data_IF_830262671979
#
_entry.id   IF_830262671979
#
_cell.length_a   1.000
_cell.length_b   1.000
_cell.length_c   1.000
_cell.angle_alpha   90.00
_cell.angle_beta   90.00
_cell.angle_gamma   90.00
#
_symmetry.space_group_name_H-M   'P 1'
#
loop_
_entity.id
_entity.type
_entity.pdbx_description
1 polymer ?
#
# COMPACT_ATOMS: atom_id res chain seq x y z
N UNK A 1 91.41 -3.69 8.59
CA UNK A 1 91.42 -4.15 10.40
C UNK A 1 89.77 -3.75 10.34
N UNK A 2 89.35 -4.38 11.08
CA UNK A 2 88.34 -4.11 12.18
C UNK A 2 87.03 -5.12 11.77
N UNK A 3 86.73 -6.06 12.44
CA UNK A 3 85.64 -7.00 12.74
C UNK A 3 84.12 -6.28 13.09
N UNK A 4 82.80 -6.74 12.70
CA UNK A 4 81.60 -6.85 13.38
C UNK A 4 80.64 -7.41 12.35
N UNK A 5 80.12 -8.59 12.61
CA UNK A 5 79.44 -9.26 13.48
C UNK A 5 77.54 -9.43 13.07
N UNK A 6 77.61 -10.42 11.94
CA UNK A 6 76.17 -11.05 12.17
C UNK A 6 75.28 -10.92 12.66
N UNK A 7 73.59 -10.54 12.04
CA UNK A 7 72.36 -10.95 12.90
C UNK A 7 71.37 -10.94 11.25
N UNK A 8 71.21 -11.88 10.88
CA UNK A 8 69.66 -12.49 10.37
C UNK A 8 68.61 -11.65 10.92
N UNK A 9 67.64 -11.46 9.90
CA UNK A 9 66.78 -12.12 9.61
C UNK A 9 65.50 -11.41 8.59
N UNK A 10 64.89 -12.65 7.68
CA UNK A 10 64.35 -12.04 6.86
C UNK A 10 62.51 -11.61 6.62
N UNK A 11 62.15 -11.05 5.57
CA UNK A 11 60.88 -10.31 5.77
C UNK A 11 60.51 -11.30 4.19
N UNK A 12 59.63 -11.80 3.48
CA UNK A 12 59.38 -11.74 2.51
C UNK A 12 57.84 -11.10 2.49
N UNK A 13 58.19 -10.47 1.07
CA UNK A 13 56.50 -9.50 1.22
C UNK A 13 56.95 -9.43 -0.34
N UNK A 14 55.78 -10.51 -1.18
CA UNK A 14 55.26 -10.84 -2.28
C UNK A 14 54.35 -9.77 -3.20
N UNK A 15 54.91 -9.04 -3.91
CA UNK A 15 54.52 -8.05 -4.79
C UNK A 15 53.58 -8.63 -5.71
N UNK A 16 52.09 -9.29 -5.52
CA UNK A 16 51.41 -9.72 -6.16
C UNK A 16 50.72 -8.37 -7.22
N UNK A 17 51.03 -7.54 -7.59
CA UNK A 17 50.55 -6.85 -8.49
C UNK A 17 49.35 -7.01 -9.31
N UNK A 18 47.95 -6.21 -8.96
CA UNK A 18 47.60 -6.14 -10.31
C UNK A 18 46.18 -6.47 -10.50
N UNK A 19 44.84 -7.17 -10.25
CA UNK A 19 43.93 -7.50 -9.96
C UNK A 19 42.80 -6.83 -9.83
N UNK A 20 42.61 -5.52 -10.00
CA UNK A 20 41.86 -4.36 -9.82
C UNK A 20 41.39 -3.64 -10.97
N UNK A 21 40.46 -4.03 -12.00
CA UNK A 21 39.73 -3.12 -12.65
C UNK A 21 38.27 -4.18 -12.75
N UNK A 22 37.78 -3.51 -11.65
CA UNK A 22 36.18 -3.44 -11.28
C UNK A 22 35.56 -2.83 -12.42
N UNK A 23 35.13 -3.31 -13.64
CA UNK A 23 34.03 -2.30 -14.42
C UNK A 23 32.44 -2.06 -14.04
N UNK A 24 32.93 -1.27 -12.70
CA UNK A 24 31.46 -0.70 -12.23
C UNK A 24 31.07 0.61 -12.88
N UNK A 25 31.61 0.64 -13.77
CA UNK A 25 31.21 2.09 -14.61
C UNK A 25 29.85 2.08 -15.38
N UNK A 26 29.24 0.97 -15.35
CA UNK A 26 28.07 1.31 -16.25
C UNK A 26 26.54 1.12 -15.94
N UNK A 27 26.38 1.27 -15.02
CA UNK A 27 24.96 1.67 -14.04
C UNK A 27 24.77 3.23 -14.43
N UNK A 28 25.25 4.11 -14.34
CA UNK A 28 24.88 6.01 -14.93
C UNK A 28 23.97 6.05 -16.13
N UNK A 29 24.07 5.00 -16.71
CA UNK A 29 23.10 5.35 -18.23
C UNK A 29 21.51 4.53 -17.94
N UNK A 30 21.26 3.72 -16.79
CA UNK A 30 19.66 3.38 -16.69
C UNK A 30 18.92 4.38 -16.18
N UNK A 31 19.01 5.76 -15.63
CA UNK A 31 18.22 6.92 -15.67
C UNK A 31 17.85 7.80 -16.21
N UNK A 32 17.31 7.36 -17.18
CA UNK A 32 16.77 8.33 -17.74
C UNK A 32 14.78 8.37 -18.22
N UNK A 33 14.24 7.80 -17.16
CA UNK A 33 12.53 7.45 -17.33
C UNK A 33 12.04 7.21 -16.25
N UNK A 34 12.66 7.04 -15.00
CA UNK A 34 12.22 6.88 -13.70
C UNK A 34 11.54 7.53 -13.05
N UNK A 35 9.97 7.26 -12.67
CA UNK A 35 8.41 7.75 -12.27
C UNK A 35 9.65 9.00 -11.06
N UNK A 36 8.84 10.05 -10.50
CA UNK A 36 9.31 10.99 -9.90
C UNK A 36 8.07 11.75 -9.20
N UNK A 37 7.96 11.65 -7.53
CA UNK A 37 6.85 12.51 -6.94
C UNK A 37 7.66 13.98 -6.63
N UNK A 38 7.16 14.74 -6.46
CA UNK A 38 7.24 16.09 -6.33
C UNK A 38 6.14 16.08 -4.97
N UNK A 39 4.90 15.32 -4.69
CA UNK A 39 4.27 15.54 -3.59
C UNK A 39 4.90 15.38 -2.32
N UNK A 40 4.57 16.57 -1.57
CA UNK A 40 4.57 16.62 -0.16
C UNK A 40 3.77 16.43 0.54
N UNK A 41 3.85 16.15 2.06
CA UNK A 41 2.90 16.31 3.28
C UNK A 41 3.03 18.00 3.74
N UNK A 42 2.10 18.73 4.04
CA UNK A 42 2.27 20.11 4.21
C UNK A 42 2.12 19.93 5.61
N UNK A 43 3.10 19.97 6.31
CA UNK A 43 2.97 19.66 7.83
C UNK A 43 2.76 20.72 8.31
N UNK A 44 2.63 22.10 7.86
CA UNK A 44 2.45 23.50 8.84
C UNK A 44 1.54 23.20 8.67
N UNK A 45 0.15 23.33 7.74
CA UNK A 45 -1.44 23.46 7.56
C UNK A 45 -1.58 22.03 8.13
N UNK A 46 -1.24 21.12 8.13
CA UNK A 46 -1.44 20.10 9.43
C UNK A 46 -1.76 20.51 10.70
N UNK A 47 -0.44 20.56 11.63
CA UNK A 47 -0.06 20.91 12.88
C UNK A 47 -0.99 22.48 12.97
N UNK A 48 -1.27 23.42 12.40
CA UNK A 48 -2.14 24.71 12.73
C UNK A 48 -3.80 24.11 12.68
N UNK A 49 -3.70 23.47 11.93
CA UNK A 49 -5.19 23.42 11.98
C UNK A 49 -5.77 21.87 12.18
N UNK A 50 -4.99 21.04 13.41
CA UNK A 50 -5.74 19.72 13.83
C UNK A 50 -6.06 19.67 14.69
N UNK A 51 -7.29 19.54 14.85
CA UNK A 51 -7.71 18.96 16.14
C UNK A 51 -7.28 17.91 17.12
N UNK A 52 -7.36 17.35 18.52
CA UNK A 52 -5.95 15.88 18.71
C UNK A 52 -5.02 15.63 17.73
N UNK A 53 -5.12 14.60 17.09
CA UNK A 53 -4.33 13.92 16.29
C UNK A 53 -4.87 13.88 14.83
N UNK A 54 -5.93 14.62 14.64
CA UNK A 54 -6.42 14.80 12.96
C UNK A 54 -6.99 15.88 12.56
N UNK A 55 -6.45 15.95 11.56
CA UNK A 55 -6.50 17.10 10.37
C UNK A 55 -7.92 17.05 9.48
N UNK A 56 -9.69 17.11 9.75
CA UNK A 56 -10.12 16.55 8.82
C UNK A 56 -10.76 18.25 8.26
N UNK A 57 -10.92 18.09 6.55
CA UNK A 57 -11.74 19.54 5.42
C UNK A 57 -12.03 18.63 4.58
N UNK A 58 -12.87 19.68 3.79
CA UNK A 58 -12.83 19.57 2.68
C UNK A 58 -12.49 20.07 1.48
N UNK A 59 -12.14 19.28 0.51
CA UNK A 59 -11.40 19.67 -0.77
C UNK A 59 -12.28 19.60 -1.67
N UNK A 60 -12.43 20.68 -2.77
CA UNK A 60 -13.40 20.83 -4.03
C UNK A 60 -12.94 19.45 -4.93
N UNK A 61 -11.46 18.79 -4.59
CA UNK A 61 -11.33 17.85 -5.63
C UNK A 61 -11.16 16.81 -5.44
N UNK A 62 -10.63 16.64 -3.68
CA UNK A 62 -10.40 15.44 -3.22
C UNK A 62 -11.83 14.83 -2.04
N UNK A 63 -13.00 15.45 -1.99
CA UNK A 63 -14.12 15.82 -1.23
C UNK A 63 -13.64 15.75 0.39
N UNK A 64 -14.09 14.97 1.27
CA UNK A 64 -13.58 14.75 2.48
C UNK A 64 -11.99 14.49 2.83
N UNK A 65 -11.27 14.82 3.42
CA UNK A 65 -9.90 14.61 3.28
C UNK A 65 -10.08 14.19 5.24
N UNK A 66 -9.25 13.27 5.45
CA UNK A 66 -8.54 12.97 7.01
C UNK A 66 -6.91 12.61 6.98
N UNK A 67 -6.35 13.72 7.12
CA UNK A 67 -4.67 13.98 7.90
C UNK A 67 -5.02 13.33 9.08
N UNK A 68 -3.80 12.46 9.38
CA UNK A 68 -3.17 12.24 11.13
C UNK A 68 -2.03 11.81 10.66
N UNK A 69 -1.00 11.17 11.88
CA UNK A 69 0.25 10.93 12.19
C UNK A 69 1.21 11.79 12.74
N UNK A 70 2.29 11.29 12.01
CA UNK A 70 3.58 12.29 12.24
C UNK A 70 4.53 12.25 13.72
N UNK A 71 3.20 11.97 14.95
CA UNK A 71 3.33 11.73 16.22
C UNK A 71 4.43 10.30 16.16
N UNK A 72 5.53 11.07 17.61
CA UNK A 72 6.60 10.01 17.64
C UNK A 72 7.34 9.48 16.46
N UNK A 73 7.56 10.32 15.74
CA UNK A 73 8.61 10.07 14.26
C UNK A 73 7.28 8.51 13.45
N UNK A 74 6.24 8.39 13.78
CA UNK A 74 4.78 7.96 12.58
C UNK A 74 5.37 9.04 11.21
N UNK A 75 4.63 7.91 10.20
CA UNK A 75 4.77 8.27 9.28
C UNK A 75 3.54 9.61 8.92
N UNK A 76 3.09 10.58 7.87
CA UNK A 76 1.94 10.88 7.69
C UNK A 76 0.87 10.18 6.72
N UNK A 77 -0.58 10.38 6.85
CA UNK A 77 -1.52 9.32 6.39
C UNK A 77 -2.63 10.51 5.69
N UNK A 78 -3.15 10.13 4.57
CA UNK A 78 -4.34 11.12 4.22
C UNK A 78 -4.90 10.28 3.87
N UNK A 79 -6.32 10.01 4.05
CA UNK A 79 -7.69 9.86 3.31
C UNK A 79 -8.39 10.63 2.83
N UNK A 80 -8.76 10.33 1.44
CA UNK A 80 -9.41 11.38 0.87
C UNK A 80 -10.81 10.85 0.15
N UNK A 81 -11.94 11.27 0.32
CA UNK A 81 -13.13 10.44 -0.48
C UNK A 81 -14.02 11.88 -1.07
N UNK A 82 -14.77 11.73 -2.15
CA UNK A 82 -15.79 12.56 -2.23
C UNK A 82 -17.15 11.77 -1.57
N UNK A 83 -18.02 12.40 -1.59
CA UNK A 83 -19.60 11.99 -1.38
C UNK A 83 -20.16 11.09 -2.33
N UNK A 84 -20.41 10.27 -1.71
CA UNK A 84 -21.37 9.40 -2.28
C UNK A 84 -20.18 8.89 -3.43
N UNK A 85 -19.35 8.70 -3.27
CA UNK A 85 -18.36 8.01 -3.67
C UNK A 85 -17.84 6.47 -2.86
N UNK A 86 -17.73 5.33 -3.54
CA UNK A 86 -17.01 4.13 -3.01
C UNK A 86 -15.99 3.86 -2.79
N UNK A 87 -15.14 4.66 -3.57
CA UNK A 87 -13.62 4.29 -3.67
C UNK A 87 -12.99 5.82 -2.67
N UNK A 88 -11.72 5.74 -2.44
CA UNK A 88 -11.11 6.70 -1.91
C UNK A 88 -9.80 6.74 -2.13
N UNK A 89 -8.75 7.60 -2.25
CA UNK A 89 -7.56 7.93 -1.82
C UNK A 89 -6.77 7.64 -0.77
N UNK A 90 -5.86 7.03 -0.64
CA UNK A 90 -5.24 6.48 0.30
C UNK A 90 -3.83 7.20 0.06
N UNK A 91 -3.04 7.89 1.16
CA UNK A 91 -1.84 8.30 0.81
C UNK A 91 -0.85 8.24 2.03
N UNK A 92 0.05 7.62 1.91
CA UNK A 92 1.73 7.75 3.07
C UNK A 92 2.37 8.57 2.67
N UNK A 93 3.29 9.37 3.84
CA UNK A 93 4.21 10.61 3.70
C UNK A 93 5.38 10.06 4.95
N UNK A 94 6.66 10.01 4.40
CA UNK A 94 7.75 9.64 5.05
C UNK A 94 7.53 11.04 5.91
N UNK A 95 7.91 10.22 7.04
CA UNK A 95 8.02 11.50 8.85
C UNK A 95 8.85 12.44 8.51
N UNK A 96 10.11 12.52 7.98
CA UNK A 96 11.53 13.04 8.24
C UNK A 96 11.48 14.15 7.06
N UNK A 97 11.21 13.41 5.09
CA UNK A 97 11.27 14.51 4.30
C UNK A 97 9.81 14.87 3.33
N UNK A 98 8.84 14.15 4.38
CA UNK A 98 7.50 14.92 3.60
C UNK A 98 7.10 14.54 3.18
N UNK A 99 8.30 13.54 2.20
CA UNK A 99 7.60 12.82 0.57
C UNK A 99 6.99 11.81 0.78
N UNK A 100 5.81 11.77 -0.93
CA UNK A 100 4.79 11.06 -0.74
C UNK A 100 5.33 9.46 -0.69
N UNK A 101 5.13 8.42 0.29
CA UNK A 101 5.81 7.31 0.31
C UNK A 101 4.65 6.14 -0.60
N UNK A 102 3.83 6.40 -0.54
CA UNK A 102 2.46 5.50 -0.74
C UNK A 102 1.37 5.86 -1.31
N UNK A 103 1.21 5.95 -2.16
CA UNK A 103 -0.43 5.92 -2.75
C UNK A 103 -1.20 5.05 -3.37
N UNK A 104 -2.69 4.63 -3.45
CA UNK A 104 -3.29 3.84 -3.69
C UNK A 104 -5.17 3.83 -3.27
N UNK A 105 -6.26 3.64 -4.07
CA UNK A 105 -7.19 3.68 -4.16
C UNK A 105 -7.59 2.45 -3.12
N UNK A 106 -8.47 2.64 -2.28
CA UNK A 106 -9.38 2.24 -1.55
C UNK A 106 -10.87 2.15 -1.57
N UNK A 107 -11.41 1.19 -0.84
CA UNK A 107 -12.93 0.95 -0.75
C UNK A 107 -13.13 1.14 0.60
N UNK A 108 -14.38 2.31 0.76
CA UNK A 108 -14.52 3.47 1.77
C UNK A 108 -14.80 2.32 3.16
N UNK A 109 -14.80 0.89 2.99
CA UNK A 109 -15.38 -0.06 3.85
C UNK A 109 -14.38 -0.98 4.33
N UNK A 110 -13.23 -1.22 3.41
CA UNK A 110 -12.34 -2.42 3.55
C UNK A 110 -10.98 -2.76 3.03
N UNK A 111 -10.89 -2.65 1.43
CA UNK A 111 -10.12 -3.12 0.86
C UNK A 111 -9.30 -2.42 0.11
N UNK A 112 -7.99 -2.45 -0.33
CA UNK A 112 -7.11 -1.65 -1.28
C UNK A 112 -7.76 -2.57 -2.65
N UNK A 113 -7.33 -1.20 -3.55
CA UNK A 113 -7.93 -1.27 -4.96
C UNK A 113 -7.11 -0.74 -5.71
N UNK A 114 -6.97 -0.93 -7.23
CA UNK A 114 -6.32 -0.36 -8.60
C UNK A 114 -4.44 -0.98 -8.21
N UNK A 115 -4.30 0.25 -8.90
CA UNK A 115 -2.29 0.37 -8.98
C UNK A 115 -2.23 1.11 -7.71
N UNK A 116 -1.64 0.28 -7.30
CA UNK A 116 -0.58 1.34 -6.12
C UNK A 116 0.75 1.37 -6.21
N UNK A 117 1.53 2.33 -5.59
CA UNK A 117 2.80 2.79 -6.12
C UNK A 117 3.56 2.94 -5.07
N UNK A 118 4.68 2.62 -4.48
CA UNK A 118 5.46 3.27 -3.71
C UNK A 118 7.08 4.10 -4.38
N UNK A 119 7.35 4.72 -3.47
CA UNK A 119 8.53 5.64 -3.56
C UNK A 119 9.10 5.97 -2.59
N UNK A 120 10.30 5.84 -2.76
CA UNK A 120 12.07 6.10 -1.60
C UNK A 120 11.60 7.75 -1.22
N UNK A 121 12.58 8.10 -0.10
CA UNK A 121 12.08 9.55 0.60
C UNK A 121 13.09 10.50 -0.21
N UNK A 122 13.40 10.26 -1.24
CA UNK A 122 13.84 11.12 -2.76
C UNK A 122 13.00 11.55 -4.05
N UNK A 123 11.41 10.48 -3.45
CA UNK A 123 10.73 10.53 -4.48
C UNK A 123 10.26 10.05 -5.59
N UNK A 124 11.49 8.67 -5.71
CA UNK A 124 11.85 7.64 -7.04
C UNK A 124 10.40 6.81 -6.64
N UNK A 125 9.83 6.54 -8.10
CA UNK A 125 9.44 5.05 -7.60
C UNK A 125 10.22 4.09 -7.69
N UNK A 126 9.76 2.86 -6.33
CA UNK A 126 10.50 1.70 -6.30
C UNK A 126 9.67 0.75 -6.40
N UNK A 127 8.42 0.89 -6.26
CA UNK A 127 7.25 -0.52 -6.64
C UNK A 127 5.88 0.08 -6.88
N UNK A 128 5.37 -0.83 -8.13
CA UNK A 128 4.00 -0.76 -8.55
C UNK A 128 3.57 -2.18 -8.06
N UNK A 129 1.99 -2.48 -7.34
CA UNK A 129 1.77 -3.11 -7.55
C UNK A 129 -0.09 -2.86 -7.95
N UNK A 130 -0.49 -3.86 -8.83
CA UNK A 130 -2.00 -4.12 -8.93
C UNK A 130 -2.83 -5.03 -8.09
N UNK A 131 -3.67 -4.22 -7.39
CA UNK A 131 -4.23 -4.76 -6.35
C UNK A 131 -5.35 -5.61 -6.93
N UNK A 132 -5.87 -5.25 -8.19
CA UNK A 132 -6.99 -6.05 -8.64
C UNK A 132 -6.49 -7.06 -9.46
N UNK A 133 -5.59 -7.35 -9.71
CA UNK A 133 -4.65 -8.65 -10.33
C UNK A 133 -5.15 -10.18 -9.53
N UNK A 134 -5.52 -10.32 -8.53
CA UNK A 134 -5.76 -11.97 -8.75
C UNK A 134 -7.04 -12.23 -8.70
N UNK A 135 -8.37 -11.26 -9.14
CA UNK A 135 -9.52 -10.89 -8.77
C UNK A 135 -10.03 -10.41 -9.93
N UNK A 136 -9.14 -10.84 -11.59
CA UNK A 136 -9.40 -10.26 -12.94
C UNK A 136 -10.37 -11.01 -13.35
N UNK A 137 -10.73 -12.63 -13.29
CA UNK A 137 -12.04 -13.16 -13.35
C UNK A 137 -13.10 -12.62 -12.99
N UNK A 138 -13.40 -12.18 -11.50
CA UNK A 138 -14.49 -11.69 -10.91
C UNK A 138 -13.99 -9.91 -10.28
N UNK A 139 -14.32 -9.51 -10.99
CA UNK A 139 -13.39 -7.90 -10.64
C UNK A 139 -14.74 -7.29 -10.01
N UNK A 140 -14.89 -6.16 -9.40
CA UNK A 140 -15.22 -5.53 -8.71
C UNK A 140 -16.64 -4.93 -9.16
N UNK A 141 -16.80 -4.83 -10.65
CA UNK A 141 -17.93 -4.41 -11.23
C UNK A 141 -19.11 -5.79 -11.16
N UNK A 142 -18.20 -6.79 -11.28
CA UNK A 142 -19.26 -8.24 -11.29
C UNK A 142 -19.91 -8.15 -9.72
N UNK A 143 -19.20 -7.76 -9.07
CA UNK A 143 -19.35 -8.01 -7.24
C UNK A 143 -20.30 -6.82 -6.93
N UNK A 144 -20.05 -5.77 -7.49
CA UNK A 144 -21.16 -4.91 -7.49
C UNK A 144 -22.34 -4.86 -7.71
N UNK A 145 -22.16 -5.03 -9.17
CA UNK A 145 -23.87 -5.56 -9.94
C UNK A 145 -24.58 -6.78 -9.43
N UNK A 146 -23.52 -7.78 -8.89
CA UNK A 146 -24.32 -8.81 -7.94
C UNK A 146 -25.30 -8.27 -6.53
N UNK A 147 -24.67 -7.28 -5.93
CA UNK A 147 -24.92 -6.52 -4.52
C UNK A 147 -26.07 -5.96 -5.08
N UNK A 148 -26.03 -5.08 -6.03
CA UNK A 148 -26.92 -4.42 -6.44
C UNK A 148 -28.40 -4.74 -7.20
N UNK A 149 -27.89 -5.51 -8.29
CA UNK A 149 -29.21 -5.95 -9.08
C UNK A 149 -30.01 -7.10 -8.38
N UNK A 150 -28.91 -8.50 -7.58
CA UNK A 150 -29.41 -9.70 -7.62
C UNK A 150 -29.64 -9.46 -6.03
N UNK A 151 -29.01 -9.52 -5.35
CA UNK A 151 -29.38 -8.69 -3.95
C UNK A 151 -30.19 -7.52 -3.18
N UNK A 152 -30.07 -6.89 -4.09
CA UNK A 152 -30.91 -5.70 -3.61
C UNK A 152 -30.57 -4.33 -2.18
N UNK A 153 -29.38 -4.62 -2.04
CA UNK A 153 -28.66 -4.31 -1.59
C UNK A 153 -27.91 -2.49 -1.55
N UNK A 154 -28.38 -1.33 -1.11
CA UNK A 154 -27.28 -0.18 -0.88
C UNK A 154 -25.85 -0.52 -0.49
N UNK A 155 -25.37 -0.34 -1.09
CA UNK A 155 -23.67 -0.16 -0.95
C UNK A 155 -23.28 0.83 0.20
N UNK A 156 -23.99 1.50 0.51
CA UNK A 156 -23.42 2.27 1.35
C UNK A 156 -24.45 2.27 2.67
N UNK A 157 -25.52 1.53 2.63
CA UNK A 157 -25.82 0.92 4.59
C UNK A 157 -25.11 0.46 5.24
N UNK A 158 -24.54 0.71 6.09
CA UNK A 158 -23.69 0.66 7.00
C UNK A 158 -23.96 -0.99 7.69
N UNK A 159 -24.76 -1.54 7.31
CA UNK A 159 -24.93 -2.85 7.51
C UNK A 159 -24.58 -3.62 6.35
N UNK A 160 -23.91 -3.44 5.45
CA UNK A 160 -23.14 -4.00 4.18
C UNK A 160 -22.26 -4.12 4.25
N UNK A 161 -20.85 -4.91 3.91
CA UNK A 161 -19.91 -4.35 4.05
C UNK A 161 -19.40 -6.01 2.99
N UNK A 162 -18.30 -5.52 2.32
CA UNK A 162 -17.80 -6.00 1.31
C UNK A 162 -16.18 -5.93 1.58
N UNK A 163 -15.78 -6.99 1.60
CA UNK A 163 -14.02 -7.76 2.06
C UNK A 163 -13.81 -7.98 0.37
N UNK A 164 -12.67 -8.53 0.72
CA UNK A 164 -11.45 -9.65 -0.20
C UNK A 164 -10.09 -9.69 0.29
N UNK A 165 -9.85 -11.13 -0.25
CA UNK A 165 -8.53 -11.26 0.18
C UNK A 165 -8.00 -12.75 -0.59
N UNK A 166 -6.63 -12.87 -0.72
CA UNK A 166 -5.92 -14.34 -1.28
C UNK A 166 -6.27 -15.04 -0.24
N UNK A 167 -6.68 -16.40 -0.34
CA UNK A 167 -6.65 -17.27 0.78
C UNK A 167 -4.53 -17.86 0.77
N UNK A 168 -4.19 -17.59 2.14
CA UNK A 168 -2.87 -18.22 2.15
C UNK A 168 -2.96 -19.80 2.26
N UNK A 169 -3.66 -20.81 2.29
CA UNK A 169 -4.07 -21.90 2.52
C UNK A 169 -4.31 -22.70 1.24
N UNK A 170 -4.99 -21.74 0.17
CA UNK A 170 -5.73 -22.28 -1.49
C UNK A 170 -5.29 -21.79 -2.29
N UNK A 171 -4.26 -20.01 -1.81
CA UNK A 171 -4.34 -19.01 -3.06
C UNK A 171 -5.17 -18.64 -4.00
N UNK A 172 -6.32 -19.31 -3.10
CA UNK A 172 -7.74 -18.72 -3.98
C UNK A 172 -8.35 -17.40 -3.59
N UNK A 173 -7.94 -16.35 -4.77
CA UNK A 173 -8.96 -14.54 -4.39
C UNK A 173 -10.50 -15.13 -3.89
N UNK A 174 -10.96 -14.22 -2.87
CA UNK A 174 -11.98 -14.55 -2.05
C UNK A 174 -12.64 -13.08 -2.18
N UNK A 175 -14.07 -12.83 -2.72
CA UNK A 175 -14.80 -11.74 -2.40
C UNK A 175 -15.74 -12.21 -1.22
N UNK A 176 -15.71 -11.51 -0.20
CA UNK A 176 -16.79 -11.02 1.29
C UNK A 176 -18.01 -10.66 1.01
N UNK A 177 -19.06 -11.05 1.18
CA UNK A 177 -20.13 -9.37 1.31
C UNK A 177 -20.71 -10.27 2.72
N UNK A 178 -20.85 -9.03 3.71
CA UNK A 178 -21.87 -9.56 4.78
C UNK A 178 -23.09 -8.15 4.62
N UNK A 179 -23.93 -8.67 4.94
CA UNK A 179 -25.12 -7.79 5.45
C UNK A 179 -26.31 -7.98 6.51
N UNK A 180 -26.60 -7.33 7.05
CA UNK A 180 -27.67 -7.56 8.33
C UNK A 180 -29.09 -7.88 7.75
N UNK A 181 -29.94 -8.92 8.21
CA UNK A 181 -31.35 -8.82 8.06
C UNK A 181 -31.46 -9.58 9.22
N UNK A 182 -32.68 -8.83 10.06
CA UNK A 182 -33.05 -8.68 11.39
C UNK A 182 -32.04 -8.54 12.18
N UNK A 183 -31.69 -9.91 13.39
CA UNK A 183 -31.19 -9.95 13.88
C UNK A 183 -29.42 -10.66 13.70
N UNK A 184 -29.27 -11.30 12.40
CA UNK A 184 -29.04 -12.19 11.64
C UNK A 184 -27.68 -11.48 10.63
N UNK A 185 -26.74 -11.90 10.53
CA UNK A 185 -25.73 -11.59 9.65
C UNK A 185 -25.60 -12.36 8.31
N UNK A 186 -25.99 -12.10 7.47
CA UNK A 186 -25.67 -12.92 6.19
C UNK A 186 -24.18 -13.17 5.43
N UNK A 187 -23.57 -13.47 5.22
CA UNK A 187 -22.17 -13.80 5.08
C UNK A 187 -21.98 -14.84 3.90
N UNK A 188 -21.63 -14.28 2.39
CA UNK A 188 -21.57 -14.92 0.87
C UNK A 188 -20.13 -14.80 0.93
N UNK A 189 -19.49 -15.95 0.65
CA UNK A 189 -18.31 -16.11 -0.22
C UNK A 189 -18.45 -16.19 -1.32
N UNK A 190 -17.51 -15.38 -2.72
CA UNK A 190 -17.51 -15.76 -3.92
C UNK A 190 -15.42 -16.23 -4.06
N UNK A 191 -15.82 -17.34 -4.86
CA UNK A 191 -14.34 -17.60 -5.67
C UNK A 191 -14.12 -16.34 -7.01
N UNK A 192 -12.86 -15.38 -6.37
CA UNK A 192 -13.11 -14.95 -7.56
C UNK A 192 -12.30 -15.03 -9.13
N UNK A 193 -11.90 -16.57 -8.98
CA UNK A 193 -11.27 -17.16 -10.05
C UNK A 193 -12.30 -17.32 -10.70
N UNK A 194 -13.64 -18.39 -10.52
CA UNK A 194 -14.80 -18.74 -11.15
C UNK A 194 -16.13 -17.49 -11.17
N UNK A 195 -16.09 -16.64 -10.35
CA UNK A 195 -17.66 -16.30 -9.54
C UNK A 195 -18.19 -17.02 -8.87
N UNK A 196 -17.83 -18.52 -8.35
CA UNK A 196 -19.08 -19.26 -7.98
C UNK A 196 -19.31 -18.91 -6.75
N UNK A 197 -20.56 -19.18 -5.72
CA UNK A 197 -20.81 -18.60 -4.44
C UNK A 197 -19.99 -20.57 -3.60
N UNK A 198 -19.10 -20.25 -3.09
CA UNK A 198 -18.61 -21.04 -2.75
C UNK A 198 -18.91 -21.15 -0.90
N UNK A 199 -19.12 -20.16 -0.58
CA UNK A 199 -19.85 -20.41 1.09
C UNK A 199 -21.14 -19.59 0.70
N UNK A 200 -22.57 -19.73 1.57
CA UNK A 200 -23.35 -19.01 2.15
C UNK A 200 -23.70 -19.48 3.58
N UNK A 201 -23.95 -18.44 4.33
CA UNK A 201 -24.30 -18.98 5.88
C UNK A 201 -24.97 -17.55 6.22
N UNK A 202 -26.02 -17.76 7.61
CA UNK A 202 -26.47 -16.68 7.74
C UNK A 202 -26.11 -16.78 9.85
N UNK A 203 -25.89 -16.33 10.58
CA UNK A 203 -25.52 -15.88 11.71
C UNK A 203 -26.10 -14.96 12.91
N UNK A 204 -26.74 -14.92 14.00
CA UNK A 204 -26.91 -14.69 14.90
C UNK A 204 -26.30 -13.50 15.09
N UNK A 205 -26.41 -12.31 15.32
CA UNK A 205 -25.96 -11.06 16.22
C UNK A 205 -25.56 -11.57 18.19
N UNK A 206 -24.69 -12.00 18.11
CA UNK A 206 -24.12 -12.19 19.12
C UNK A 206 -23.72 -10.69 20.02
N UNK A 207 -25.18 -10.09 21.03
CA UNK A 207 -25.05 -9.51 21.87
C UNK A 207 -24.07 -9.35 22.67
#
# INVERSE_FOLDING_TARGET
>A
MIRQIIILLTLLVVIGSCKAQDNSSNNIKKNKNMERTTEKFDSWKYYTHRENDDYEFKSYLKGKVRQFGGENGSNYFEYAKKDKELFGTYREYYNKSKTLKLIGKYYYNDFESGIWKEYDENGYLIAEYDQDAPYKNYPWEKVEKFVKEELKLDLFDKNVSIRRYVSDKTNIPVWVIHYKVGPNIVSIKINANTGEIIKKGTNPIIK
#
